data_IF_742672819566
#
_entry.id   IF_742672819566
#
_cell.length_a   1.000
_cell.length_b   1.000
_cell.length_c   1.000
_cell.angle_alpha   90.00
_cell.angle_beta   90.00
_cell.angle_gamma   90.00
#
_symmetry.space_group_name_H-M   'P 1'
#
loop_
_entity.id
_entity.type
_entity.pdbx_description
1 polymer ?
#
# COMPACT_ATOMS: atom_id res chain seq x y z
N UNK A 1 -13.76 18.26 5.50
CA UNK A 1 -13.75 18.30 5.16
C UNK A 1 -13.78 17.23 5.19
N UNK A 2 -13.75 16.39 5.06
CA UNK A 2 -13.20 15.49 5.26
C UNK A 2 -13.59 14.77 4.53
N UNK A 3 -13.49 14.55 4.67
CA UNK A 3 -13.64 14.06 3.49
C UNK A 3 -13.42 13.04 3.84
N UNK A 4 -13.46 12.08 3.90
CA UNK A 4 -13.30 11.31 4.15
C UNK A 4 -13.97 10.23 3.87
N UNK A 5 -14.38 9.76 3.36
CA UNK A 5 -14.69 8.75 4.14
C UNK A 5 -15.55 7.77 3.70
N UNK A 6 -15.26 7.33 3.65
CA UNK A 6 -15.77 6.55 3.78
C UNK A 6 -16.08 5.40 4.18
N UNK A 7 -16.48 5.39 3.83
CA UNK A 7 -16.85 4.32 4.33
C UNK A 7 -16.82 3.67 4.04
N UNK A 8 -16.38 2.90 3.81
CA UNK A 8 -16.36 1.72 4.02
C UNK A 8 -15.98 1.11 5.10
N UNK A 9 -16.22 0.31 5.08
CA UNK A 9 -15.98 -0.54 6.15
C UNK A 9 -14.84 0.03 6.83
N UNK A 10 -14.60 -0.10 7.84
CA UNK A 10 -14.25 -0.26 8.79
C UNK A 10 -13.04 1.11 8.23
N UNK A 11 -12.93 2.12 9.08
CA UNK A 11 -12.05 3.03 8.65
C UNK A 11 -10.47 2.65 9.17
N UNK A 12 -10.19 2.17 7.74
CA UNK A 12 -9.22 1.95 8.13
C UNK A 12 -7.73 3.08 7.61
N UNK A 13 -6.77 2.98 8.57
CA UNK A 13 -5.74 4.14 8.58
C UNK A 13 -5.08 3.62 7.33
N UNK A 14 -4.43 4.40 6.28
CA UNK A 14 -3.80 3.94 5.42
C UNK A 14 -3.07 5.05 4.69
N UNK A 15 -2.23 5.12 3.86
CA UNK A 15 -1.10 6.12 3.26
C UNK A 15 -1.22 5.97 1.96
N UNK A 16 -0.93 7.18 1.73
CA UNK A 16 -1.44 7.62 0.35
C UNK A 16 0.04 8.75 -0.07
N UNK A 17 0.66 8.27 -1.09
CA UNK A 17 1.58 9.47 -1.37
C UNK A 17 2.16 9.26 -3.07
N UNK A 18 2.64 10.32 -3.80
CA UNK A 18 2.72 10.36 -5.22
C UNK A 18 4.31 10.10 -5.32
N UNK A 19 4.86 9.27 -6.20
CA UNK A 19 6.05 8.81 -6.57
C UNK A 19 6.66 10.27 -7.49
N UNK A 20 7.59 10.38 -7.33
CA UNK A 20 8.80 10.90 -8.14
C UNK A 20 8.53 11.00 -9.57
N UNK A 21 8.18 9.72 -9.94
CA UNK A 21 7.84 9.42 -11.50
C UNK A 21 6.22 9.20 -11.80
N UNK A 22 5.39 9.82 -10.74
CA UNK A 22 3.98 10.35 -10.91
C UNK A 22 2.81 9.65 -10.88
N UNK A 23 3.03 8.30 -10.07
CA UNK A 23 2.20 7.30 -9.88
C UNK A 23 1.80 7.73 -7.74
N UNK A 24 0.50 7.45 -8.15
CA UNK A 24 0.09 7.23 -6.34
C UNK A 24 -0.12 6.08 -6.34
N UNK A 25 0.78 6.20 -5.03
CA UNK A 25 0.65 4.99 -4.49
C UNK A 25 -0.43 4.73 -2.84
N UNK A 26 -1.12 3.64 -2.67
CA UNK A 26 -1.78 3.87 -1.53
C UNK A 26 -1.74 2.77 -0.66
N UNK A 27 -1.37 2.29 0.23
CA UNK A 27 -1.34 1.24 1.33
C UNK A 27 -2.40 1.18 2.54
N UNK A 28 -3.18 0.63 1.90
CA UNK A 28 -4.23 0.02 3.80
C UNK A 28 -4.45 -1.67 3.50
N UNK A 29 -5.28 -1.43 4.40
CA UNK A 29 -6.03 -2.89 4.42
C UNK A 29 -7.50 -3.49 4.35
N UNK A 30 -7.96 -4.14 4.27
CA UNK A 30 -8.93 -4.24 4.49
C UNK A 30 -9.48 -6.41 5.12
N UNK A 31 -10.76 -6.30 5.57
CA UNK A 31 -11.36 -8.02 5.81
C UNK A 31 -11.69 -8.03 4.87
N UNK A 32 -11.61 -9.54 4.45
CA UNK A 32 -12.39 -10.43 3.41
C UNK A 32 -13.00 -11.78 4.52
N UNK A 33 -14.11 -11.45 3.74
CA UNK A 33 -15.01 -12.58 4.46
C UNK A 33 -16.11 -11.79 5.49
N UNK A 34 -16.59 -12.67 6.18
CA UNK A 34 -17.22 -12.25 7.52
C UNK A 34 -16.82 -13.33 8.66
N UNK A 35 -17.91 -13.47 9.52
CA UNK A 35 -17.35 -14.48 10.66
C UNK A 35 -16.86 -14.31 11.95
N UNK A 36 -16.54 -15.16 12.38
CA UNK A 36 -15.11 -14.83 13.69
C UNK A 36 -13.96 -14.48 13.62
N UNK A 37 -13.91 -15.26 12.18
CA UNK A 37 -12.10 -14.63 11.82
C UNK A 37 -11.98 -14.70 10.30
N UNK A 38 -12.39 -13.23 10.16
CA UNK A 38 -12.31 -12.60 8.74
C UNK A 38 -10.89 -12.47 7.98
N UNK A 39 -10.42 -13.02 7.02
CA UNK A 39 -8.83 -13.02 6.62
C UNK A 39 -8.92 -11.63 6.29
N UNK A 40 -7.39 -11.01 6.62
CA UNK A 40 -7.13 -9.77 6.68
C UNK A 40 -6.52 -10.17 5.33
N UNK A 41 -6.14 -8.73 4.84
CA UNK A 41 -5.54 -8.57 3.81
C UNK A 41 -5.05 -6.99 3.79
N UNK A 42 -3.23 -6.71 3.13
CA UNK A 42 -2.71 -5.89 2.92
C UNK A 42 -3.35 -4.90 1.52
N UNK A 43 -3.74 -4.51 1.25
CA UNK A 43 -3.99 -3.54 0.04
C UNK A 43 -2.73 -2.71 -0.86
N UNK A 44 -2.22 -3.17 -1.93
CA UNK A 44 -1.32 -1.97 -2.14
C UNK A 44 -2.24 -1.80 -3.60
N UNK A 45 -2.66 -0.24 -3.56
CA UNK A 45 -2.31 0.38 -4.64
C UNK A 45 -1.27 1.08 -5.48
N UNK A 46 -1.22 1.12 -7.30
CA UNK A 46 -0.53 1.69 -7.97
C UNK A 46 -1.05 2.15 -9.20
N UNK A 47 -1.45 3.61 -8.55
CA UNK A 47 -2.07 4.42 -9.42
C UNK A 47 -1.62 4.44 -11.32
N UNK A 48 -2.72 5.20 -11.78
CA UNK A 48 -1.96 5.05 -13.40
C UNK A 48 -1.15 6.56 -12.97
N UNK A 49 0.03 6.70 -14.12
CA UNK A 49 0.08 7.68 -14.53
C UNK A 49 -0.12 9.00 -15.39
N UNK A 50 0.11 9.74 -15.03
CA UNK A 50 -0.80 10.97 -15.81
C UNK A 50 -1.41 11.12 -17.07
N UNK A 51 -0.35 10.68 -17.96
CA UNK A 51 -0.15 10.46 -19.24
C UNK A 51 -1.20 9.00 -19.64
N UNK A 52 -1.82 8.70 -18.68
CA UNK A 52 -2.74 7.26 -18.94
C UNK A 52 -2.04 5.89 -18.67
N UNK A 53 -1.09 5.61 -17.85
CA UNK A 53 -0.79 4.41 -17.79
C UNK A 53 -1.88 3.81 -16.49
N UNK A 54 -1.25 2.28 -16.97
CA UNK A 54 -2.68 1.46 -16.19
C UNK A 54 -2.35 1.49 -14.64
N UNK A 55 -3.35 2.00 -14.05
CA UNK A 55 -3.39 1.49 -12.84
C UNK A 55 -3.46 -0.15 -12.44
N UNK A 56 -2.55 -0.38 -10.98
CA UNK A 56 -2.88 -1.65 -10.74
C UNK A 56 -2.96 -1.73 -9.53
N UNK A 57 -3.25 -3.09 -8.73
CA UNK A 57 -3.43 -3.52 -7.20
C UNK A 57 -2.72 -4.57 -6.94
N UNK A 58 -2.81 -5.19 -5.87
CA UNK A 58 -2.48 -6.48 -5.25
C UNK A 58 -3.19 -6.20 -3.69
N UNK A 59 -3.68 -7.68 -3.71
CA UNK A 59 -4.04 -7.74 -1.95
C UNK A 59 -3.01 -8.70 -1.19
N UNK A 60 -2.36 -8.48 -0.52
CA UNK A 60 -1.48 -9.03 0.43
C UNK A 60 -1.74 -9.27 1.21
N UNK A 61 -1.04 -11.25 1.48
CA UNK A 61 -1.12 -11.73 3.21
C UNK A 61 0.14 -10.72 3.84
N UNK A 62 -0.68 -10.85 5.25
CA UNK A 62 0.28 -10.05 6.34
C UNK A 62 1.75 -10.90 6.18
N UNK A 63 2.09 -11.95 5.93
CA UNK A 63 3.55 -12.28 5.35
C UNK A 63 3.83 -11.64 4.12
N UNK A 64 3.01 -11.84 3.01
CA UNK A 64 3.70 -11.17 1.61
C UNK A 64 3.92 -9.88 2.13
N UNK A 65 3.24 -8.94 2.93
CA UNK A 65 3.52 -7.70 2.69
C UNK A 65 4.81 -7.31 3.74
N UNK A 66 4.90 -8.08 4.63
CA UNK A 66 6.18 -8.11 5.27
C UNK A 66 7.49 -7.98 4.73
N UNK A 67 7.22 -9.25 4.04
CA UNK A 67 8.36 -9.39 3.02
C UNK A 67 8.61 -8.35 1.79
N UNK A 68 7.63 -7.99 1.13
CA UNK A 68 7.83 -6.77 0.37
C UNK A 68 8.08 -5.55 1.24
N UNK A 69 7.88 -5.44 2.17
CA UNK A 69 8.33 -4.01 3.00
C UNK A 69 9.94 -4.26 3.54
N UNK A 70 10.04 -5.82 3.88
CA UNK A 70 11.96 -6.08 3.79
C UNK A 70 12.57 -6.04 2.43
N UNK A 71 11.98 -6.33 1.49
CA UNK A 71 12.53 -6.14 0.13
C UNK A 71 12.61 -4.47 -0.28
N UNK A 72 12.40 -3.67 0.16
CA UNK A 72 12.06 -2.18 -0.04
C UNK A 72 13.07 -1.67 0.47
N UNK A 73 13.06 -1.86 1.35
CA UNK A 73 14.07 -1.35 2.35
C UNK A 73 15.43 -1.90 2.22
N UNK A 74 15.37 -3.42 1.70
CA UNK A 74 17.15 -3.71 1.55
C UNK A 74 17.26 -2.88 0.56
N UNK A 75 16.62 -2.70 -0.61
CA UNK A 75 16.96 -2.17 -2.32
C UNK A 75 17.12 -0.57 -1.68
N UNK A 76 16.49 -0.01 -1.18
CA UNK A 76 16.60 1.26 -0.38
C UNK A 76 17.62 1.60 0.38
N UNK A 77 18.36 0.84 1.09
CA UNK A 77 19.55 0.73 1.51
C UNK A 77 20.75 0.60 0.61
N UNK A 78 20.22 -0.39 -0.44
CA UNK A 78 21.57 -0.45 -1.54
C UNK A 78 21.72 0.90 -2.14
N UNK A 79 20.53 1.52 -2.42
CA UNK A 79 20.61 2.63 -3.34
C UNK A 79 21.91 3.95 -2.61
N UNK A 80 21.07 3.73 -1.35
CA UNK A 80 21.67 5.20 -0.02
C UNK A 80 22.72 5.01 -0.41
N UNK A 81 24.01 5.62 -0.60
CA UNK A 81 25.34 5.74 0.13
C UNK A 81 25.64 5.70 1.21
N UNK A 82 25.18 7.33 1.75
CA UNK A 82 25.30 6.77 3.46
C UNK A 82 24.72 6.14 4.34
N UNK A 83 25.55 6.07 5.30
CA UNK A 83 25.40 4.92 6.01
C UNK A 83 23.73 5.63 6.93
N UNK A 84 23.51 3.96 7.29
CA UNK A 84 22.00 4.03 7.74
C UNK A 84 22.15 4.42 9.48
N UNK A 85 21.74 4.88 10.16
CA UNK A 85 22.05 4.89 11.46
C UNK A 85 20.90 4.69 12.23
#
# INVERSE_FOLDING_TARGET
MDSSVPGAGGAHLHVSFRTMCGREIQVGHLSLGGGRHPAQRVSLDIGATADGGTATWAGLTVGEARRLAAALLTQAAACDPRPQA
#
